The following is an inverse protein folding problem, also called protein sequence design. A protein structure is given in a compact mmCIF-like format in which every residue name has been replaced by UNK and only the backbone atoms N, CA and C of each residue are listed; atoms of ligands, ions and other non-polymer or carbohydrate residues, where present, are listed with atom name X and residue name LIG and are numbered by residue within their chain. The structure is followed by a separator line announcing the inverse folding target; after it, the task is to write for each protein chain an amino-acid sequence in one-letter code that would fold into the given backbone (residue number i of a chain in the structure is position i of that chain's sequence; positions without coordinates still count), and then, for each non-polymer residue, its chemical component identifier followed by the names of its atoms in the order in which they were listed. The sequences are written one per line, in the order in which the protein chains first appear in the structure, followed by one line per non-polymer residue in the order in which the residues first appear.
data_IF_472826658060
#
_entry.id   IF_472826658060
#
_cell.length_a   1.000
_cell.length_b   1.000
_cell.length_c   1.000
_cell.angle_alpha   90.00
_cell.angle_beta   90.00
_cell.angle_gamma   90.00
#
_symmetry.space_group_name_H-M   'P 1'
#
loop_
_entity.id
_entity.type
_entity.pdbx_description
1 polymer ?
#
# COMPACT_ATOMS: atom_id res chain seq x y z
N UNK A 1 19.81 -6.65 4.96
CA UNK A 1 19.88 -6.46 3.50
C UNK A 1 18.67 -6.66 2.72
N UNK A 2 17.88 -5.83 2.35
CA UNK A 2 16.51 -6.45 1.92
C UNK A 2 16.78 -6.42 0.51
N UNK A 3 16.43 -6.83 -0.58
CA UNK A 3 16.61 -7.16 -2.17
C UNK A 3 15.64 -7.31 -2.62
N UNK A 4 14.96 -7.15 -3.93
CA UNK A 4 13.94 -7.07 -4.79
C UNK A 4 14.30 -8.75 -5.59
N UNK A 5 13.43 -8.88 -6.20
CA UNK A 5 13.59 -10.54 -7.04
C UNK A 5 14.71 -10.10 -8.33
N UNK A 6 14.95 -8.81 -8.38
CA UNK A 6 16.66 -8.28 -9.46
C UNK A 6 17.79 -8.51 -8.94
N UNK A 7 17.44 -8.55 -7.38
CA UNK A 7 18.55 -8.24 -6.88
C UNK A 7 19.24 -6.78 -6.21
N UNK A 8 17.77 -5.71 -6.51
CA UNK A 8 18.06 -4.22 -6.14
C UNK A 8 17.70 -4.19 -4.60
N UNK A 9 18.42 -3.50 -4.34
CA UNK A 9 18.51 -3.04 -2.40
C UNK A 9 17.22 -2.04 -2.66
N UNK A 10 16.40 -2.43 -1.80
CA UNK A 10 15.33 -1.53 -1.19
C UNK A 10 14.93 -1.13 0.21
N UNK A 11 14.07 0.08 0.34
CA UNK A 11 13.79 0.21 1.65
C UNK A 11 12.24 0.97 2.00
N UNK A 12 11.78 0.91 2.78
CA UNK A 12 10.52 1.77 2.94
C UNK A 12 10.39 2.82 3.86
N UNK A 13 10.17 3.73 3.88
CA UNK A 13 10.49 5.38 4.68
C UNK A 13 8.60 5.91 5.00
N UNK A 14 8.82 6.35 6.27
CA UNK A 14 7.79 6.69 6.77
C UNK A 14 8.37 8.43 7.25
N UNK A 15 7.56 9.53 6.88
CA UNK A 15 7.90 10.28 6.89
C UNK A 15 7.11 10.93 8.17
N UNK A 16 6.71 11.82 9.11
CA UNK A 16 5.93 11.87 10.09
C UNK A 16 5.07 13.10 9.82
N UNK A 17 5.82 13.92 8.76
CA UNK A 17 4.93 15.46 8.89
C UNK A 17 4.96 15.91 7.40
N UNK A 18 4.59 15.28 6.10
CA UNK A 18 4.52 15.22 4.85
C UNK A 18 2.85 14.79 4.68
N UNK A 19 2.30 16.56 4.68
CA UNK A 19 1.19 16.91 4.30
C UNK A 19 0.75 16.27 2.88
N UNK A 20 1.94 16.28 1.60
CA UNK A 20 1.71 16.12 0.02
C UNK A 20 2.30 14.95 0.18
N UNK A 21 2.11 13.73 -0.42
CA UNK A 21 2.99 12.74 -0.73
C UNK A 21 3.67 13.10 -2.28
N UNK A 22 2.79 13.82 -3.36
CA UNK A 22 3.09 14.01 -4.56
C UNK A 22 4.00 15.06 -4.43
N UNK A 23 4.56 16.15 -4.02
CA UNK A 23 5.10 17.31 -3.53
C UNK A 23 6.36 16.58 -3.41
N UNK A 24 6.71 16.12 -2.00
CA UNK A 24 7.78 15.33 -2.02
C UNK A 24 8.26 14.57 -2.95
N UNK A 25 7.61 13.57 -3.52
CA UNK A 25 8.16 12.89 -4.27
C UNK A 25 8.67 13.45 -5.71
N UNK A 26 8.37 14.79 -5.78
CA UNK A 26 9.12 15.30 -7.29
C UNK A 26 9.79 16.00 -6.76
N UNK A 27 10.47 16.99 -5.14
CA UNK A 27 11.62 17.14 -4.83
C UNK A 27 12.28 16.22 -4.48
N UNK A 28 11.99 14.77 -4.54
CA UNK A 28 13.12 13.76 -4.45
C UNK A 28 13.54 13.16 -5.73
N UNK A 29 13.20 13.32 -6.95
CA UNK A 29 13.25 12.77 -7.82
C UNK A 29 14.94 13.05 -8.83
N UNK A 30 15.65 13.52 -8.11
CA UNK A 30 16.83 13.49 -8.49
C UNK A 30 17.83 13.53 -7.12
N UNK A 31 17.73 12.19 -6.68
CA UNK A 31 18.95 11.96 -4.92
C UNK A 31 19.28 10.74 -5.44
N UNK A 32 20.45 11.37 -5.05
CA UNK A 32 21.98 10.19 -5.10
C UNK A 32 22.57 9.84 -4.15
N UNK A 33 22.87 8.62 -3.79
CA UNK A 33 23.31 8.28 -2.81
C UNK A 33 25.13 7.32 -3.39
N UNK A 34 26.04 8.10 -3.24
CA UNK A 34 27.34 8.21 -4.11
C UNK A 34 27.07 7.64 -5.09
N UNK A 35 27.53 6.88 -6.25
CA UNK A 35 27.05 5.96 -7.31
C UNK A 35 25.90 5.71 -7.79
N UNK A 36 24.49 5.57 -6.64
CA UNK A 36 23.56 4.91 -7.08
C UNK A 36 22.68 5.83 -6.90
N UNK A 37 21.46 5.83 -7.80
CA UNK A 37 20.50 7.04 -8.35
C UNK A 37 19.56 6.30 -7.78
N UNK A 38 18.39 7.00 -6.55
CA UNK A 38 17.36 6.71 -5.74
C UNK A 38 15.97 6.53 -6.88
N UNK A 39 15.42 5.32 -6.33
CA UNK A 39 13.99 5.19 -7.80
C UNK A 39 13.03 5.35 -6.42
N UNK A 40 12.33 6.34 -6.13
CA UNK A 40 10.97 6.79 -5.02
C UNK A 40 9.59 6.51 -5.85
N UNK A 41 9.01 5.16 -5.19
CA UNK A 41 7.90 4.89 -5.50
C UNK A 41 6.68 5.39 -4.42
N UNK A 42 5.48 5.67 -4.66
CA UNK A 42 4.37 5.77 -3.20
C UNK A 42 4.19 4.04 -2.80
N UNK A 43 4.36 4.30 -1.43
CA UNK A 43 3.93 2.42 -1.28
C UNK A 43 2.44 2.10 -1.43
N UNK A 44 2.34 0.98 -1.79
CA UNK A 44 0.76 0.40 -2.03
C UNK A 44 0.52 -0.20 -0.87
N UNK A 45 1.20 0.02 0.32
CA UNK A 45 0.15 0.13 1.88
C UNK A 45 -0.02 1.03 2.09
N UNK A 46 -1.66 1.19 2.20
CA UNK A 46 -1.85 2.15 3.13
C UNK A 46 -1.37 1.97 4.30
N UNK A 47 -1.28 3.24 5.30
CA UNK A 47 -1.66 3.71 6.79
C UNK A 47 -2.60 3.43 6.95
N UNK A 48 -3.00 2.17 7.91
CA UNK A 48 -4.04 2.87 9.16
C UNK A 48 -3.78 3.77 9.83
N UNK A 49 -3.56 5.26 9.46
CA UNK A 49 -3.30 6.38 10.83
C UNK A 49 -4.48 5.82 11.68
N UNK A 50 -4.28 5.06 12.64
CA UNK A 50 -5.27 5.57 13.75
C UNK A 50 -5.62 6.56 13.79
N UNK A 51 -6.86 7.33 13.67
CA UNK A 51 -7.46 8.82 13.70
C UNK A 51 -6.94 9.67 14.88
N UNK A 52 -6.01 10.37 14.39
CA UNK A 52 -5.54 11.42 14.84
C UNK A 52 -6.07 12.63 14.19
N UNK A 53 -7.16 12.62 14.40
CA UNK A 53 -8.39 13.97 14.29
C UNK A 53 -7.67 14.89 13.94
N UNK A 54 -7.30 15.84 12.56
CA UNK A 54 -7.59 17.25 12.36
C UNK A 54 -8.72 17.18 11.97
N UNK A 55 -9.42 17.78 13.01
CA UNK A 55 -10.89 18.54 12.26
C UNK A 55 -10.49 19.60 11.34
N UNK A 56 -10.26 19.09 10.10
CA UNK A 56 -11.32 20.34 9.01
C UNK A 56 -11.59 19.36 7.75
N UNK A 57 -12.73 19.50 7.69
CA UNK A 57 -14.13 19.98 6.53
C UNK A 57 -13.23 19.83 5.12
N UNK A 58 -14.21 18.89 4.36
CA UNK A 58 -13.88 18.48 3.12
C UNK A 58 -14.42 17.11 2.45
N UNK A 59 -15.93 17.57 2.00
CA UNK A 59 -16.65 15.81 1.47
C UNK A 59 -15.74 15.67 0.52
N UNK A 60 -15.42 14.14 0.24
CA UNK A 60 -15.27 13.76 -1.22
C UNK A 60 -16.10 12.19 -0.82
N UNK A 61 -16.92 11.60 -1.43
CA UNK A 61 -17.63 10.40 -1.30
C UNK A 61 -16.35 9.57 -2.09
N UNK A 62 -16.35 8.87 -1.25
CA UNK A 62 -15.11 7.50 -2.34
C UNK A 62 -16.35 6.27 -1.87
N UNK A 63 -16.77 6.34 -3.06
CA UNK A 63 -17.35 4.99 -2.92
C UNK A 63 -16.87 3.58 -2.11
N UNK A 64 -17.94 3.03 -1.38
CA UNK A 64 -17.54 1.54 -0.90
C UNK A 64 -16.85 0.66 -1.75
N UNK A 65 -16.07 0.02 -1.81
CA UNK A 65 -15.40 -1.22 -2.40
C UNK A 65 -14.65 -1.53 -1.32
N UNK A 66 -15.07 -2.61 -1.24
CA UNK A 66 -13.98 -3.65 -0.36
C UNK A 66 -14.49 -3.45 1.26
N UNK A 67 -15.43 -4.27 1.39
CA UNK A 67 -15.49 -4.55 3.05
C UNK A 67 -14.40 -6.06 3.60
N UNK A 68 -13.49 -5.55 4.03
CA UNK A 68 -11.98 -6.55 4.51
C UNK A 68 -12.96 -7.27 5.64
N UNK A 69 -13.81 -8.16 4.94
CA UNK A 69 -14.19 -9.58 6.02
C UNK A 69 -13.57 -10.23 6.72
N UNK A 70 -11.85 -9.90 7.58
CA UNK A 70 -11.66 -10.48 7.68
C UNK A 70 -12.42 -12.32 8.73
N UNK A 71 -12.49 -13.13 8.01
CA UNK A 71 -12.60 -14.43 8.72
C UNK A 71 -11.68 -15.23 9.80
N UNK A 72 -11.74 -14.50 11.02
CA UNK A 72 -10.71 -15.30 11.86
C UNK A 72 -10.55 -16.39 11.91
N UNK A 73 -11.23 -17.38 11.30
CA UNK A 73 -10.92 -18.86 11.42
C UNK A 73 -11.13 -19.83 10.31
N UNK A 74 -10.60 -18.58 9.16
CA UNK A 74 -10.46 -18.88 7.92
C UNK A 74 -9.01 -18.71 7.23
N UNK A 75 -7.98 -19.87 6.80
CA UNK A 75 -6.86 -19.94 6.00
C UNK A 75 -7.15 -19.73 4.95
N UNK A 76 -6.35 -18.94 3.88
CA UNK A 76 -6.30 -17.99 2.65
C UNK A 76 -6.45 -19.76 1.86
N UNK A 77 -5.91 -20.46 1.87
CA UNK A 77 -6.22 -21.90 1.43
C UNK A 77 -7.73 -22.68 1.43
N UNK A 78 -8.17 -21.98 2.66
CA UNK A 78 -9.99 -23.36 2.57
C UNK A 78 -10.59 -21.87 2.09
N UNK A 79 -10.11 -20.90 1.95
CA UNK A 79 -10.84 -20.34 0.74
C UNK A 79 -10.67 -20.50 -0.63
N UNK A 80 -9.50 -20.13 -1.14
CA UNK A 80 -9.53 -20.64 -2.61
C UNK A 80 -10.09 -21.92 -3.13
N UNK A 81 -10.13 -22.87 -2.33
CA UNK A 81 -10.36 -24.69 -2.76
C UNK A 81 -11.91 -24.26 -3.11
N UNK A 82 -12.91 -23.32 -2.51
CA UNK A 82 -14.39 -23.25 -2.05
C UNK A 82 -14.57 -22.67 -3.45
N UNK A 83 -13.77 -21.65 -4.19
CA UNK A 83 -14.05 -21.09 -5.31
C UNK A 83 -14.06 -21.60 -6.54
N UNK A 84 -13.23 -23.24 -6.43
CA UNK A 84 -12.92 -24.13 -7.79
C UNK A 84 -14.50 -25.41 -7.80
N UNK A 85 -15.33 -25.23 -6.81
CA UNK A 85 -16.49 -26.24 -7.07
C UNK A 85 -17.89 -25.13 -7.48
N UNK A 86 -17.81 -24.51 -7.89
CA UNK A 86 -19.09 -23.51 -8.48
C UNK A 86 -18.92 -23.27 -9.87
N UNK A 87 -18.14 -24.07 -10.86
CA UNK A 87 -18.32 -23.81 -12.47
C UNK A 87 -18.84 -24.86 -12.94
N UNK A 88 -19.96 -25.86 -12.34
CA UNK A 88 -20.39 -26.68 -13.27
C UNK A 88 -22.31 -26.10 -14.35
N UNK A 89 -21.95 -26.38 -15.30
CA UNK A 89 -23.18 -25.47 -15.67
C UNK A 89 -24.12 -26.18 -16.34
N UNK A 90 -25.44 -25.97 -15.83
CA UNK A 90 -26.53 -26.68 -16.78
C UNK A 90 -27.46 -25.95 -16.93
#
# INVERSE_FOLDING_TARGET
NKVDKWGKKFAFVKFREVKDEWELSQKMKDVWLGSFKLRINKSRFDRKEGVRKLKDSGNLKVMEVGVNNVQPDRSFRAALVQSSSRQEVA
#
